data_IF_077248939490
#
_entry.id   IF_077248939490
#
_cell.length_a   1.000
_cell.length_b   1.000
_cell.length_c   1.000
_cell.angle_alpha   90.00
_cell.angle_beta   90.00
_cell.angle_gamma   90.00
#
_symmetry.space_group_name_H-M   'P 1'
#
loop_
_entity.id
_entity.type
_entity.pdbx_description
1 polymer ?
#
# COMPACT_ATOMS: atom_id res chain seq x y z
N UNK A 1 2.03 5.56 27.76
CA UNK A 1 3.11 4.27 26.48
C UNK A 1 3.34 5.00 25.55
N UNK A 2 4.89 5.09 25.15
CA UNK A 2 5.56 5.63 24.25
C UNK A 2 4.97 4.88 22.88
N UNK A 3 4.41 5.67 22.06
CA UNK A 3 3.90 4.98 20.45
C UNK A 3 4.79 5.41 19.62
N UNK A 4 6.03 4.59 19.17
CA UNK A 4 6.98 4.57 17.78
C UNK A 4 6.81 3.90 17.13
N UNK A 5 6.76 4.05 15.81
CA UNK A 5 6.54 3.07 14.60
C UNK A 5 7.86 3.48 13.59
N UNK A 6 8.82 2.35 13.21
CA UNK A 6 9.65 2.67 12.41
C UNK A 6 10.13 3.75 11.50
N UNK A 7 8.99 4.09 10.89
CA UNK A 7 8.84 4.95 10.29
C UNK A 7 8.95 6.41 11.16
N UNK A 8 8.28 6.92 11.89
CA UNK A 8 8.27 7.75 13.22
C UNK A 8 9.27 8.32 13.34
N UNK A 9 10.34 6.96 13.92
CA UNK A 9 11.74 7.22 14.53
C UNK A 9 12.74 7.71 13.63
N UNK A 10 12.67 7.11 12.59
CA UNK A 10 13.80 7.67 11.02
C UNK A 10 13.14 9.37 10.78
N UNK A 11 11.95 9.66 10.64
CA UNK A 11 11.64 10.50 10.66
C UNK A 11 12.29 11.78 11.84
N UNK A 12 12.33 10.97 13.14
CA UNK A 12 12.78 12.21 13.87
C UNK A 12 14.33 12.51 13.92
N UNK A 13 14.60 10.91 13.94
CA UNK A 13 16.46 11.13 13.17
C UNK A 13 17.01 12.26 12.16
N UNK A 14 15.57 11.80 11.06
CA UNK A 14 16.32 13.14 10.10
C UNK A 14 16.24 14.39 9.82
N UNK A 15 14.63 14.79 10.78
CA UNK A 15 14.67 16.15 11.54
C UNK A 15 13.55 16.17 12.16
N UNK A 16 14.20 16.64 13.80
CA UNK A 16 13.17 16.36 14.54
C UNK A 16 12.10 17.39 14.52
N UNK A 17 12.19 18.78 13.95
CA UNK A 17 11.40 20.02 13.63
C UNK A 17 9.94 19.24 12.61
N UNK A 18 10.30 18.11 11.31
CA UNK A 18 9.77 17.69 11.04
C UNK A 18 8.73 16.31 11.45
N UNK A 19 9.24 15.64 12.24
CA UNK A 19 8.35 14.93 13.41
C UNK A 19 7.23 16.08 14.11
N UNK A 20 7.71 17.01 15.08
CA UNK A 20 6.85 17.48 15.97
C UNK A 20 5.96 18.15 15.02
N UNK A 21 5.99 18.88 13.92
CA UNK A 21 4.88 19.24 12.83
C UNK A 21 4.02 18.11 12.29
N UNK A 22 4.25 17.07 11.90
CA UNK A 22 3.50 16.15 11.91
C UNK A 22 2.93 15.23 12.60
N UNK A 23 3.49 15.20 13.93
CA UNK A 23 2.81 14.50 15.16
C UNK A 23 2.56 14.93 16.29
N UNK A 24 2.86 16.19 16.26
CA UNK A 24 2.94 16.76 17.72
C UNK A 24 1.87 17.92 17.85
N UNK A 25 2.09 18.67 16.63
CA UNK A 25 1.10 20.35 16.37
C UNK A 25 -0.03 19.45 14.96
N UNK A 26 0.06 18.49 15.05
CA UNK A 26 -0.92 17.66 13.87
C UNK A 26 -1.16 18.21 12.86
N UNK A 27 -0.13 18.88 12.26
CA UNK A 27 -0.40 19.69 10.94
C UNK A 27 -0.67 18.80 9.65
N UNK A 28 -0.46 17.54 10.05
CA UNK A 28 -0.50 16.26 9.16
C UNK A 28 -1.94 15.83 8.50
N UNK A 29 -2.94 16.36 9.90
CA UNK A 29 -4.23 16.52 9.43
C UNK A 29 -4.67 17.55 9.05
N UNK A 30 -3.80 18.69 9.00
CA UNK A 30 -4.95 19.62 8.16
C UNK A 30 -4.60 19.38 6.33
N UNK A 31 -2.98 19.62 6.41
CA UNK A 31 -2.14 19.79 4.87
C UNK A 31 -1.99 18.59 3.88
N UNK A 32 -2.06 17.22 4.63
CA UNK A 32 -2.02 16.02 4.02
C UNK A 32 -3.03 15.86 2.85
N UNK A 33 -2.66 15.77 1.45
CA UNK A 33 -3.28 15.75 0.64
C UNK A 33 -2.82 14.30 0.20
N UNK A 34 -4.34 13.43 -0.46
CA UNK A 34 -4.05 11.95 -1.18
C UNK A 34 -2.52 12.09 -1.83
N UNK A 35 -1.87 11.47 -2.09
CA UNK A 35 -1.29 11.47 -3.57
C UNK A 35 -1.28 9.92 -4.38
N UNK A 36 -1.39 9.91 -5.24
CA UNK A 36 -1.80 8.60 -6.01
C UNK A 36 -0.67 7.89 -6.02
N UNK A 37 0.25 7.74 -5.61
CA UNK A 37 1.40 6.89 -5.52
C UNK A 37 1.24 5.67 -4.15
N UNK A 38 0.58 6.92 -2.86
CA UNK A 38 0.13 6.58 -1.58
C UNK A 38 -0.86 5.59 -1.88
N UNK A 39 -2.14 5.92 -2.60
CA UNK A 39 -3.11 4.84 -2.77
C UNK A 39 -3.21 4.17 -3.78
N UNK A 40 -2.39 3.84 -4.86
CA UNK A 40 -1.94 2.67 -5.58
C UNK A 40 -1.22 1.69 -4.31
N UNK A 41 -0.35 2.09 -3.24
CA UNK A 41 0.90 1.23 -2.67
C UNK A 41 -0.43 0.48 -2.14
N UNK A 42 -1.26 1.69 -0.87
CA UNK A 42 -2.36 1.06 -0.43
C UNK A 42 -3.21 -0.48 -0.95
N UNK A 43 -3.79 -0.08 -2.24
CA UNK A 43 -4.10 -1.26 -2.70
C UNK A 43 -3.59 -2.50 -3.28
N UNK A 44 -1.99 -2.30 -3.24
CA UNK A 44 -0.83 -3.24 -3.70
C UNK A 44 -1.05 -3.57 -2.33
N UNK A 45 -0.40 -3.15 -1.34
CA UNK A 45 -0.45 -3.88 -0.16
C UNK A 45 -1.41 -4.66 1.12
N UNK A 46 -2.92 -3.80 -0.01
CA UNK A 46 -3.81 -4.92 0.49
C UNK A 46 -4.54 -5.56 -0.04
N UNK A 47 -3.93 -6.09 -1.06
CA UNK A 47 -4.17 -7.44 -2.64
C UNK A 47 -3.05 -7.98 -1.83
N UNK A 48 -1.78 -7.98 -1.77
CA UNK A 48 -0.84 -8.79 -1.19
C UNK A 48 -1.51 -9.69 0.12
N UNK A 49 -1.79 -8.52 1.28
CA UNK A 49 -2.33 -9.40 2.55
C UNK A 49 -3.07 -10.16 2.19
N UNK A 50 -4.12 -10.12 1.61
CA UNK A 50 -5.51 -11.00 1.62
C UNK A 50 -4.97 -11.89 0.61
N UNK A 51 -4.35 -12.04 -0.57
CA UNK A 51 -3.41 -13.19 -1.30
C UNK A 51 -2.90 -13.94 -0.71
N UNK A 52 -1.58 -13.67 0.44
CA UNK A 52 -0.98 -14.45 1.22
C UNK A 52 -1.20 -14.89 2.58
N UNK A 53 -2.37 -14.57 3.25
CA UNK A 53 -3.04 -14.50 4.54
C UNK A 53 -4.47 -15.36 4.70
N UNK A 54 -5.54 -15.25 3.31
CA UNK A 54 -6.44 -15.59 3.06
C UNK A 54 -6.61 -16.90 1.89
N UNK A 55 -5.84 -16.32 0.94
CA UNK A 55 -6.20 -17.64 -0.05
C UNK A 55 -5.00 -18.77 -0.11
N UNK A 56 -5.77 -19.81 0.24
CA UNK A 56 -5.15 -21.02 -0.29
C UNK A 56 -3.68 -21.13 -1.29
N UNK A 57 -2.55 -21.50 -0.73
CA UNK A 57 -1.87 -22.00 -1.65
C UNK A 57 -1.80 -22.20 -3.23
N UNK A 58 -2.87 -23.25 -2.98
CA UNK A 58 -3.19 -23.66 -4.44
C UNK A 58 -4.54 -22.83 -5.67
N UNK A 59 -4.97 -22.14 -4.68
CA UNK A 59 -5.35 -21.41 -5.69
C UNK A 59 -5.14 -19.69 -5.97
N UNK A 60 -3.54 -19.68 -5.31
CA UNK A 60 -2.55 -18.34 -5.64
C UNK A 60 -1.99 -18.15 -6.88
N UNK A 61 -2.68 -17.38 -7.63
CA UNK A 61 -2.13 -17.67 -9.07
C UNK A 61 -2.34 -16.04 -9.38
N UNK A 62 -1.86 -15.88 -10.53
CA UNK A 62 -1.62 -14.37 -11.15
C UNK A 62 -2.61 -13.67 -11.25
N UNK A 63 -3.93 -14.57 -11.88
CA UNK A 63 -5.11 -14.36 -11.99
C UNK A 63 -6.03 -13.69 -10.26
N UNK A 64 -5.49 -14.65 -9.37
CA UNK A 64 -6.62 -14.29 -8.84
C UNK A 64 -5.88 -12.94 -7.61
N UNK A 65 -4.31 -12.97 -7.80
CA UNK A 65 -3.74 -11.27 -7.54
C UNK A 65 -4.55 -10.20 -8.04
N UNK A 66 -4.07 -10.40 -9.38
CA UNK A 66 -4.75 -9.42 -9.99
C UNK A 66 -6.42 -9.04 -9.66
N UNK A 67 -7.56 -10.29 -9.74
CA UNK A 67 -8.74 -9.95 -9.42
C UNK A 67 -9.30 -9.27 -7.96
N UNK A 68 -7.86 -9.83 -6.70
CA UNK A 68 -7.92 -9.00 -5.42
C UNK A 68 -7.22 -7.70 -5.86
N UNK A 69 -6.64 -6.98 -6.32
CA UNK A 69 -6.16 -5.76 -6.74
C UNK A 69 -7.18 -4.89 -7.00
N UNK A 70 -8.21 -5.57 -8.37
CA UNK A 70 -8.75 -4.74 -8.89
C UNK A 70 -10.09 -4.67 -7.76
N UNK A 71 -10.62 -5.72 -6.68
CA UNK A 71 -11.65 -5.38 -5.62
C UNK A 71 -11.23 -4.37 -4.82
N UNK A 72 -9.95 -4.46 -4.52
CA UNK A 72 -9.49 -3.77 -3.47
C UNK A 72 -9.16 -2.25 -4.17
N UNK A 73 -9.12 -1.60 -5.03
CA UNK A 73 -9.22 -0.42 -6.29
C UNK A 73 -10.21 0.20 -5.76
N UNK A 74 -11.64 -0.27 -5.53
CA UNK A 74 -12.77 0.23 -5.07
C UNK A 74 -12.64 0.88 -3.91
N UNK A 75 -11.76 0.96 -2.93
CA UNK A 75 -11.46 1.23 -1.42
C UNK A 75 -11.57 2.66 -1.61
N UNK A 76 -10.65 3.10 -2.49
CA UNK A 76 -10.08 4.39 -2.13
C UNK A 76 -9.59 4.86 -3.51
N UNK A 77 -10.09 6.19 -3.89
CA UNK A 77 -9.63 6.58 -5.48
C UNK A 77 -9.43 7.91 -5.51
N UNK A 78 -9.19 8.52 -3.89
CA UNK A 78 -9.04 10.12 -4.02
C UNK A 78 -7.56 10.55 -4.23
N UNK A 79 -6.85 9.82 -4.39
CA UNK A 79 -4.90 9.83 -4.61
C UNK A 79 -4.88 10.39 -6.34
N UNK A 80 -6.25 9.97 -6.66
CA UNK A 80 -5.64 9.93 -8.42
C UNK A 80 -6.40 11.42 -8.79
N UNK A 81 -5.62 12.27 -9.89
CA UNK A 81 -6.40 13.32 -10.45
C UNK A 81 -7.85 13.22 -10.93
N UNK A 82 -7.61 12.56 -11.65
CA UNK A 82 -9.05 12.13 -12.86
C UNK A 82 -9.02 10.82 -13.41
N UNK A 83 -9.74 10.39 -14.44
CA UNK A 83 -10.10 9.14 -14.59
C UNK A 83 -8.39 8.38 -15.27
N UNK A 84 -7.89 9.44 -15.93
CA UNK A 84 -6.96 8.76 -16.93
C UNK A 84 -5.47 8.47 -16.37
N UNK A 85 -5.50 9.28 -15.00
CA UNK A 85 -4.04 9.45 -14.20
C UNK A 85 -4.42 7.97 -13.58
N UNK A 86 -6.00 8.07 -12.75
CA UNK A 86 -5.99 6.24 -12.27
C UNK A 86 -5.96 5.55 -13.21
N UNK A 87 -6.19 5.14 -14.49
CA UNK A 87 -6.21 4.23 -15.58
C UNK A 87 -4.69 4.26 -15.26
N UNK A 88 -3.53 4.76 -15.53
CA UNK A 88 -2.19 4.42 -15.64
C UNK A 88 -1.43 4.21 -14.69
N UNK A 89 -1.99 4.74 -13.24
CA UNK A 89 -1.26 4.37 -11.96
C UNK A 89 -2.35 2.70 -11.96
N UNK A 90 -3.74 2.16 -12.35
CA UNK A 90 -4.03 0.79 -12.29
C UNK A 90 -3.13 0.15 -13.07
N UNK A 91 -2.67 0.45 -14.30
CA UNK A 91 -1.75 -0.42 -15.26
C UNK A 91 -0.09 -0.60 -14.35
N UNK A 92 0.33 0.42 -13.69
CA UNK A 92 1.33 -0.20 -12.87
C UNK A 92 1.21 -1.03 -11.34
N UNK A 93 0.06 -0.97 -11.21
CA UNK A 93 -0.28 -1.87 -9.93
C UNK A 93 -0.26 -3.46 -10.72
N UNK A 94 -0.89 -2.87 -11.89
CA UNK A 94 -1.04 -4.61 -12.39
C UNK A 94 0.57 -5.57 -13.12
N UNK A 95 1.18 -4.12 -13.31
CA UNK A 95 2.80 -4.98 -13.54
C UNK A 95 3.09 -5.04 -12.43
N UNK A 96 3.52 -4.18 -11.35
CA UNK A 96 4.13 -4.60 -10.06
C UNK A 96 3.25 -5.83 -8.99
N UNK A 97 2.03 -6.20 -9.15
CA UNK A 97 1.54 -7.65 -8.89
C UNK A 97 2.24 -8.45 -9.58
N UNK A 98 2.25 -8.65 -11.24
CA UNK A 98 2.53 -9.67 -11.86
C UNK A 98 3.83 -9.59 -12.06
N UNK A 99 4.62 -8.87 -11.46
CA UNK A 99 5.94 -9.18 -11.38
C UNK A 99 6.18 -9.55 -10.21
N UNK A 100 5.73 -9.62 -8.68
CA UNK A 100 5.73 -10.27 -7.43
C UNK A 100 5.82 -11.30 -7.88
N UNK A 101 4.24 -11.97 -8.70
CA UNK A 101 3.60 -13.18 -8.65
C UNK A 101 4.93 -14.00 -9.47
N UNK A 102 5.44 -13.37 -10.59
CA UNK A 102 6.44 -14.01 -11.45
C UNK A 102 7.89 -14.19 -10.68
N UNK A 103 8.24 -13.94 -9.52
CA UNK A 103 9.57 -13.18 -8.84
C UNK A 103 9.87 -13.86 -7.72
N UNK A 104 8.64 -14.17 -7.15
CA UNK A 104 9.01 -14.05 -5.58
C UNK A 104 7.78 -16.20 -5.31
N UNK A 105 8.22 -17.00 -4.11
CA UNK A 105 7.72 -17.92 -3.93
C UNK A 105 5.73 -17.16 -3.62
N UNK A 106 4.71 -17.99 -4.19
CA UNK A 106 3.85 -17.41 -3.73
C UNK A 106 3.32 -18.51 -2.66
N UNK A 107 3.66 -19.60 -2.37
CA UNK A 107 3.71 -20.63 -1.48
C UNK A 107 4.00 -20.44 0.29
N UNK A 108 4.55 -19.39 0.45
CA UNK A 108 5.17 -18.84 1.32
C UNK A 108 3.82 -18.80 2.33
N UNK A 109 4.21 -19.08 3.49
CA UNK A 109 2.73 -18.54 4.60
C UNK A 109 3.51 -17.13 5.44
N UNK A 110 3.29 -15.97 5.49
CA UNK A 110 4.00 -14.94 6.18
C UNK A 110 3.74 -15.31 7.67
N UNK A 111 4.21 -15.17 8.38
CA UNK A 111 4.20 -14.50 10.31
C UNK A 111 3.55 -13.05 10.20
N UNK A 112 2.34 -13.13 10.28
CA UNK A 112 1.63 -11.78 10.06
C UNK A 112 1.71 -11.40 11.69
N UNK A 113 2.47 -10.85 12.32
CA UNK A 113 2.92 -10.15 13.69
C UNK A 113 2.28 -8.70 13.54
#
# INVERSE_FOLDING_TARGET
>A
MFRASSFRLSMFQQCPRQYKFHYIDDLARVYRKPRPYFTMGEHIHAALKDFLSIVPVEERTVSRLENLLREKWQRNRKGFKDLDDERQWGERALSQVRWFAQNQDLSVTPLMV
#
